data_IF_098011553343
#
_entry.id   IF_098011553343
#
_cell.length_a   1.000
_cell.length_b   1.000
_cell.length_c   1.000
_cell.angle_alpha   90.00
_cell.angle_beta   90.00
_cell.angle_gamma   90.00
#
_symmetry.space_group_name_H-M   'P 1'
#
loop_
_entity.id
_entity.type
_entity.pdbx_description
1 polymer ?
#
# COMPACT_ATOMS: atom_id res chain seq x y z
N UNK A 1 25.87 39.99 44.67
CA UNK A 1 24.54 39.98 43.46
C UNK A 1 24.88 39.61 42.32
N UNK A 2 26.04 39.85 41.70
CA UNK A 2 26.45 38.92 40.32
C UNK A 2 26.27 37.39 40.10
N UNK A 3 26.85 36.88 41.17
CA UNK A 3 26.60 35.68 41.45
C UNK A 3 25.29 34.92 41.13
N UNK A 4 24.39 35.41 41.77
CA UNK A 4 22.97 35.09 41.77
C UNK A 4 22.45 35.06 40.20
N UNK A 5 22.99 35.87 39.43
CA UNK A 5 22.67 36.30 37.96
C UNK A 5 23.04 35.05 37.13
N UNK A 6 24.47 35.06 37.65
CA UNK A 6 25.21 33.61 36.59
C UNK A 6 25.11 32.19 37.25
N UNK A 7 24.44 31.97 38.27
CA UNK A 7 23.50 30.61 38.48
C UNK A 7 22.77 30.64 37.73
N UNK A 8 21.19 31.48 38.05
CA UNK A 8 19.85 31.63 37.55
C UNK A 8 20.10 31.58 35.66
N UNK A 9 20.98 32.11 35.21
CA UNK A 9 21.60 32.08 33.81
C UNK A 9 22.17 30.75 33.33
N UNK A 10 23.03 29.96 34.12
CA UNK A 10 23.30 28.64 33.90
C UNK A 10 22.20 27.39 34.40
N UNK A 11 21.31 27.54 35.15
CA UNK A 11 20.09 27.15 35.30
C UNK A 11 19.05 27.10 34.11
N UNK A 12 19.17 27.99 33.65
CA UNK A 12 18.23 28.52 32.30
C UNK A 12 18.72 27.49 30.92
N UNK A 13 20.10 27.87 31.40
CA UNK A 13 20.58 26.85 29.67
C UNK A 13 20.86 25.63 29.42
N UNK A 14 21.00 25.17 31.08
CA UNK A 14 21.16 23.91 31.09
C UNK A 14 19.61 23.32 31.45
N UNK A 15 18.65 23.58 31.68
CA UNK A 15 17.43 23.12 31.23
C UNK A 15 16.79 23.36 29.95
N UNK A 16 17.00 24.46 28.68
CA UNK A 16 17.02 24.71 27.45
C UNK A 16 18.11 22.95 26.97
N UNK A 17 19.27 23.00 27.48
CA UNK A 17 19.70 21.69 26.54
C UNK A 17 18.72 20.18 27.18
N UNK A 18 18.64 20.32 28.45
CA UNK A 18 17.85 19.23 28.85
C UNK A 18 16.11 18.97 27.64
N UNK A 19 15.90 20.20 27.49
CA UNK A 19 14.76 19.48 26.82
C UNK A 19 15.04 19.71 25.65
N UNK A 20 16.22 19.96 24.72
CA UNK A 20 16.45 19.56 22.81
C UNK A 20 16.68 18.10 23.29
N UNK A 21 17.85 18.04 24.50
CA UNK A 21 18.14 16.63 24.29
C UNK A 21 17.06 15.18 24.34
N UNK A 22 15.93 15.93 25.30
CA UNK A 22 14.42 15.32 25.26
C UNK A 22 13.63 15.57 23.83
N UNK A 23 14.01 16.35 22.78
CA UNK A 23 13.41 16.57 21.53
C UNK A 23 14.13 15.02 20.58
N UNK A 24 15.61 15.50 20.69
CA UNK A 24 16.45 14.57 19.98
C UNK A 24 16.36 13.27 19.94
N UNK A 25 15.94 12.70 21.44
CA UNK A 25 15.55 11.31 21.89
C UNK A 25 14.56 11.04 21.57
N UNK A 26 13.46 11.79 21.43
CA UNK A 26 12.21 11.21 21.01
C UNK A 26 11.95 11.04 19.72
N UNK A 27 12.58 12.04 18.82
CA UNK A 27 12.89 11.75 17.47
C UNK A 27 14.32 10.69 17.03
N UNK A 28 14.65 10.19 17.87
CA UNK A 28 15.52 8.89 17.92
C UNK A 28 14.68 7.88 17.77
N UNK A 29 13.93 7.80 18.83
CA UNK A 29 13.55 6.63 19.47
C UNK A 29 12.40 5.74 17.90
N UNK A 30 12.14 4.63 17.86
CA UNK A 30 11.67 4.27 17.18
C UNK A 30 10.43 4.34 17.15
N UNK A 31 9.76 4.49 15.57
CA UNK A 31 8.07 5.29 15.35
C UNK A 31 6.80 4.77 16.08
N UNK A 32 6.93 3.10 15.91
CA UNK A 32 6.60 2.04 15.85
C UNK A 32 6.62 1.50 17.53
N UNK A 33 7.13 1.99 18.04
CA UNK A 33 7.55 1.36 19.66
C UNK A 33 7.20 3.14 20.59
N UNK A 34 5.31 3.16 21.01
CA UNK A 34 5.24 3.79 21.90
C UNK A 34 5.56 3.46 23.37
N UNK A 35 5.75 2.72 23.57
CA UNK A 35 6.69 2.64 25.37
C UNK A 35 7.55 3.10 25.68
N UNK A 36 9.24 2.65 24.43
CA UNK A 36 10.18 3.74 24.28
C UNK A 36 9.76 4.83 24.31
N UNK A 37 9.22 5.65 23.28
CA UNK A 37 8.89 7.34 23.35
C UNK A 37 8.24 7.63 24.61
N UNK A 38 7.52 7.09 25.01
CA UNK A 38 7.23 7.38 26.37
C UNK A 38 7.71 7.42 27.73
N UNK A 39 9.04 6.49 27.62
CA UNK A 39 9.91 5.07 29.05
C UNK A 39 8.57 5.28 30.01
N UNK A 40 7.91 4.33 29.62
CA UNK A 40 6.78 3.44 30.59
C UNK A 40 7.32 2.03 30.20
N UNK A 41 7.37 1.18 31.29
CA UNK A 41 7.44 0.27 31.09
C UNK A 41 6.15 -1.05 31.03
N UNK A 42 6.37 -1.92 30.46
CA UNK A 42 5.32 -3.15 29.85
C UNK A 42 4.58 -3.37 31.24
N UNK A 43 2.98 -2.86 31.35
CA UNK A 43 2.06 -3.11 32.79
C UNK A 43 1.77 -1.74 33.20
N UNK A 44 1.92 -0.40 32.56
CA UNK A 44 1.36 0.53 33.29
C UNK A 44 0.38 1.06 32.77
N UNK A 45 -0.35 1.51 34.23
CA UNK A 45 -1.87 1.70 34.09
C UNK A 45 -2.18 3.13 32.90
N UNK A 46 -3.24 2.90 32.37
CA UNK A 46 -3.58 4.24 32.24
C UNK A 46 -3.71 5.69 32.29
N UNK A 47 -3.54 5.55 33.23
CA UNK A 47 -3.36 6.54 34.32
C UNK A 47 -1.78 6.96 34.12
N UNK A 48 -0.77 6.21 34.09
CA UNK A 48 0.45 6.42 34.03
C UNK A 48 0.75 6.53 32.67
N UNK A 49 0.64 6.43 31.72
CA UNK A 49 0.25 6.84 30.32
C UNK A 49 0.10 8.30 29.68
N UNK A 50 -1.31 8.79 30.76
CA UNK A 50 -1.76 10.21 30.55
C UNK A 50 -0.50 11.08 31.26
N UNK A 51 0.21 10.47 32.48
CA UNK A 51 0.41 11.27 33.12
C UNK A 51 2.30 11.70 32.80
N UNK A 52 2.37 10.40 31.93
CA UNK A 52 3.88 10.12 31.29
C UNK A 52 4.01 11.38 30.15
N UNK A 53 2.84 11.15 29.04
CA UNK A 53 2.38 12.09 28.11
C UNK A 53 2.34 13.68 28.61
N UNK A 54 1.51 13.79 29.98
CA UNK A 54 1.51 15.38 30.34
C UNK A 54 2.66 15.91 30.53
N UNK A 55 3.20 14.73 31.38
CA UNK A 55 4.82 15.53 32.00
C UNK A 55 5.52 15.70 30.66
N UNK A 56 6.31 14.89 29.52
CA UNK A 56 6.62 15.09 28.62
C UNK A 56 6.51 16.28 27.71
N UNK A 57 5.26 16.39 27.57
CA UNK A 57 4.24 17.08 26.03
C UNK A 57 4.82 18.69 26.90
N UNK A 58 4.44 18.94 28.13
CA UNK A 58 4.85 20.49 28.65
C UNK A 58 6.47 20.47 28.20
N UNK A 59 7.22 19.66 28.41
CA UNK A 59 8.64 19.82 28.66
C UNK A 59 9.29 20.12 26.91
N UNK A 60 8.46 19.39 26.18
CA UNK A 60 9.10 19.64 24.56
C UNK A 60 8.00 20.62 23.87
N UNK A 61 7.11 21.47 24.36
CA UNK A 61 5.82 21.67 23.95
C UNK A 61 7.10 22.96 22.81
N UNK A 62 6.59 23.15 21.15
CA UNK A 62 6.85 23.44 20.46
C UNK A 62 6.85 25.06 20.12
N UNK A 63 5.93 25.70 21.48
CA UNK A 63 6.12 27.05 21.99
C UNK A 63 7.00 27.63 22.68
N UNK A 64 7.44 26.27 23.81
CA UNK A 64 8.39 26.50 24.81
C UNK A 64 9.79 26.67 24.60
N UNK A 65 10.21 25.34 23.50
CA UNK A 65 11.33 25.17 23.10
C UNK A 65 11.51 25.43 21.40
N UNK A 66 12.68 26.49 21.51
CA UNK A 66 13.19 26.83 20.07
C UNK A 66 13.56 25.82 18.82
N UNK A 67 13.62 24.25 19.60
CA UNK A 67 13.97 23.39 18.60
C UNK A 67 13.26 23.30 17.04
N UNK A 68 14.34 22.83 15.89
CA UNK A 68 12.72 22.77 14.60
C UNK A 68 12.27 21.60 14.86
N UNK A 69 12.70 20.77 15.26
CA UNK A 69 12.51 19.72 15.47
C UNK A 69 10.89 19.13 16.58
N UNK A 70 11.01 20.33 17.33
CA UNK A 70 9.40 20.47 18.33
C UNK A 70 8.50 19.56 18.01
N UNK A 71 7.92 20.20 17.28
CA UNK A 71 6.61 19.93 16.75
C UNK A 71 6.48 18.28 15.98
N UNK A 72 7.59 17.84 15.48
CA UNK A 72 7.67 16.69 15.55
C UNK A 72 8.24 15.63 16.36
N UNK A 73 8.52 16.05 17.54
CA UNK A 73 8.62 14.91 18.57
C UNK A 73 7.41 15.37 19.24
N UNK A 74 6.69 16.05 19.28
CA UNK A 74 5.36 16.48 19.96
C UNK A 74 4.48 15.91 19.39
N UNK A 75 4.34 15.67 17.84
CA UNK A 75 2.92 14.91 17.21
C UNK A 75 3.67 13.52 17.45
N UNK A 76 4.95 13.19 17.65
CA UNK A 76 5.45 11.47 17.82
C UNK A 76 4.77 11.00 19.66
N UNK A 77 4.63 11.86 20.57
CA UNK A 77 4.56 11.89 22.03
C UNK A 77 3.11 11.60 22.01
N UNK A 78 2.02 12.79 21.02
CA UNK A 78 0.80 12.36 21.18
C UNK A 78 0.45 10.72 20.37
N UNK A 79 0.93 10.75 19.14
CA UNK A 79 0.65 9.58 18.49
C UNK A 79 0.70 8.43 19.36
N UNK A 80 1.68 8.06 20.56
CA UNK A 80 2.07 6.96 21.33
C UNK A 80 1.36 7.23 22.63
N UNK A 81 0.70 8.11 22.75
CA UNK A 81 -0.02 8.44 23.83
C UNK A 81 -1.46 7.72 23.22
N UNK A 82 -2.01 7.88 22.06
CA UNK A 82 -3.16 7.64 21.30
C UNK A 82 -3.09 6.30 20.81
N UNK A 83 -1.90 5.25 20.61
CA UNK A 83 -1.30 4.21 20.59
C UNK A 83 -1.53 3.30 21.70
N UNK A 84 -1.28 3.65 22.85
CA UNK A 84 -1.03 3.13 24.26
C UNK A 84 -2.76 3.27 24.92
N UNK A 85 -3.27 4.29 24.79
CA UNK A 85 -4.51 3.83 25.11
C UNK A 85 -5.31 3.61 23.92
N UNK A 86 -5.41 2.73 23.27
CA UNK A 86 -6.34 1.67 22.31
C UNK A 86 -6.06 0.46 22.64
N UNK A 87 -6.79 0.20 23.41
CA UNK A 87 -6.85 -1.46 24.11
C UNK A 87 -5.97 -2.40 23.53
N UNK A 88 -6.60 -2.44 21.99
CA UNK A 88 -6.49 -3.67 20.81
C UNK A 88 -4.77 -3.22 20.84
N UNK A 89 -4.42 -2.11 20.15
CA UNK A 89 -3.05 -1.44 19.81
C UNK A 89 -1.97 -2.29 20.96
N UNK A 90 -2.24 -1.82 22.21
CA UNK A 90 -2.19 -2.07 23.31
C UNK A 90 -1.41 -3.59 23.58
N UNK A 91 -2.65 -4.36 23.66
CA UNK A 91 -2.52 -6.02 23.28
C UNK A 91 -1.54 -6.73 22.38
N UNK A 92 -1.69 -5.64 21.50
CA UNK A 92 -0.54 -6.41 19.84
C UNK A 92 0.43 -5.88 20.40
N UNK A 93 0.87 -4.86 21.12
CA UNK A 93 2.19 -4.28 21.44
C UNK A 93 2.73 -5.38 22.39
N UNK A 94 2.02 -5.49 23.59
CA UNK A 94 2.28 -6.68 24.50
C UNK A 94 2.47 -7.86 23.96
N UNK A 95 1.87 -8.30 22.91
CA UNK A 95 2.41 -9.63 22.43
C UNK A 95 3.31 -9.90 22.10
N UNK A 96 3.82 -8.66 21.36
CA UNK A 96 4.96 -8.58 20.86
C UNK A 96 6.41 -8.77 21.43
N UNK A 97 5.80 -7.75 22.23
CA UNK A 97 7.06 -7.86 23.38
C UNK A 97 7.28 -8.86 24.41
N UNK A 98 6.35 -9.81 24.89
CA UNK A 98 6.13 -10.93 24.86
C UNK A 98 6.68 -11.64 24.08
N UNK A 99 6.74 -12.27 23.13
CA UNK A 99 7.19 -13.04 22.18
C UNK A 99 9.06 -12.51 21.59
N UNK A 100 9.30 -11.26 22.04
CA UNK A 100 10.71 -10.86 22.22
C UNK A 100 11.44 -11.46 23.92
N UNK A 101 10.41 -10.85 24.80
CA UNK A 101 11.20 -11.88 25.68
C UNK A 101 11.58 -13.16 25.80
N UNK A 102 10.64 -14.08 24.88
CA UNK A 102 10.59 -15.33 24.58
C UNK A 102 11.90 -15.27 23.75
N UNK A 103 11.75 -14.50 22.47
CA UNK A 103 13.15 -15.38 22.09
C UNK A 103 14.79 -14.63 22.58
N UNK A 104 14.53 -13.48 23.12
CA UNK A 104 16.17 -13.13 23.83
C UNK A 104 16.24 -14.81 24.89
N UNK A 105 15.42 -15.33 25.63
CA UNK A 105 15.87 -15.76 26.53
C UNK A 105 16.10 -17.05 25.74
N UNK A 106 15.05 -17.85 25.09
CA UNK A 106 15.43 -19.17 24.22
C UNK A 106 16.52 -19.11 23.46
N UNK A 107 17.48 -17.62 22.94
CA UNK A 107 18.70 -18.00 22.66
C UNK A 107 19.82 -17.86 23.69
N UNK A 108 19.52 -17.50 25.26
CA UNK A 108 20.12 -17.94 26.41
C UNK A 108 20.58 -19.23 26.53
N UNK A 109 22.00 -19.46 26.92
CA UNK A 109 21.90 -20.79 27.43
C UNK A 109 20.98 -21.60 28.22
N UNK A 110 20.15 -23.21 27.85
CA UNK A 110 19.56 -23.90 28.94
C UNK A 110 19.52 -23.75 30.30
N UNK A 111 21.16 -23.75 30.31
CA UNK A 111 21.63 -24.03 31.58
C UNK A 111 21.55 -22.72 32.98
N UNK A 112 21.03 -21.86 32.11
CA UNK A 112 20.59 -20.43 32.63
C UNK A 112 19.22 -20.35 33.54
N UNK A 113 19.21 -20.40 35.12
CA UNK A 113 18.28 -20.51 35.79
C UNK A 113 17.47 -19.67 35.32
N UNK A 114 16.11 -19.49 36.09
CA UNK A 114 15.04 -18.23 35.66
C UNK A 114 15.07 -17.83 36.54
N UNK A 115 15.62 -17.49 37.33
CA UNK A 115 16.10 -16.80 38.88
C UNK A 115 17.71 -16.12 38.60
N UNK A 116 17.85 -15.85 37.08
CA UNK A 116 19.39 -15.38 37.00
C UNK A 116 19.37 -14.25 37.04
N UNK A 117 20.30 -13.20 38.04
CA UNK A 117 20.35 -11.24 37.50
C UNK A 117 20.56 -11.32 36.29
N UNK A 118 20.98 -11.89 35.15
CA UNK A 118 20.92 -11.48 34.13
C UNK A 118 19.64 -10.96 33.39
N UNK A 119 18.40 -11.34 34.39
CA UNK A 119 17.32 -11.19 33.24
C UNK A 119 16.29 -10.20 33.96
N UNK A 120 17.57 -9.82 35.25
CA UNK A 120 16.72 -7.93 35.63
C UNK A 120 17.87 -6.95 35.38
N UNK A 121 19.22 -7.64 34.07
CA UNK A 121 19.77 -6.52 34.03
C UNK A 121 19.85 -5.58 32.84
N UNK A 122 19.78 -4.17 32.95
CA UNK A 122 20.12 -3.56 32.06
C UNK A 122 20.62 -3.92 30.42
N UNK A 123 21.69 -5.07 29.99
CA UNK A 123 21.82 -5.47 29.15
C UNK A 123 20.66 -6.25 28.38
N UNK A 124 19.67 -6.96 29.49
CA UNK A 124 18.72 -8.08 29.17
C UNK A 124 17.66 -7.24 28.46
N UNK A 125 17.45 -5.79 29.18
CA UNK A 125 16.08 -5.06 29.18
C UNK A 125 16.67 -4.63 27.82
N UNK A 126 18.28 -4.09 27.41
CA UNK A 126 18.82 -3.98 25.95
C UNK A 126 18.49 -4.83 24.72
N UNK A 127 18.97 -6.11 25.04
CA UNK A 127 18.47 -7.60 24.37
C UNK A 127 16.90 -6.94 23.67
N UNK A 128 16.33 -7.19 24.80
CA UNK A 128 14.59 -7.44 24.69
C UNK A 128 14.25 -6.21 23.97
N UNK A 129 14.42 -4.73 24.07
CA UNK A 129 14.49 -3.77 23.23
C UNK A 129 14.32 -3.80 21.40
N UNK A 130 15.64 -4.52 21.49
CA UNK A 130 16.17 -4.50 20.31
C UNK A 130 15.64 -5.77 19.27
N UNK A 131 14.85 -6.80 20.00
CA UNK A 131 14.35 -8.03 19.53
C UNK A 131 12.64 -6.99 19.39
N UNK A 132 12.21 -6.81 20.13
CA UNK A 132 10.76 -5.98 19.74
C UNK A 132 11.32 -5.10 18.82
N UNK A 133 12.44 -4.09 18.75
CA UNK A 133 12.07 -3.20 17.08
C UNK A 133 12.28 -4.15 16.29
N UNK A 134 12.92 -5.33 15.95
CA UNK A 134 13.51 -6.34 15.06
C UNK A 134 11.72 -7.08 14.17
N UNK A 135 11.19 -7.12 15.57
CA UNK A 135 9.55 -7.72 15.20
C UNK A 135 8.55 -6.79 14.69
N UNK A 136 8.87 -5.71 15.53
CA UNK A 136 7.93 -5.10 14.93
C UNK A 136 8.28 -4.58 13.05
N UNK A 137 9.49 -4.43 12.98
CA UNK A 137 9.81 -4.00 11.69
C UNK A 137 9.57 -4.94 10.60
N UNK A 138 9.01 -6.42 11.10
CA UNK A 138 9.19 -7.62 10.24
C UNK A 138 7.25 -7.35 10.21
N UNK A 139 6.70 -6.95 11.46
CA UNK A 139 5.32 -7.26 11.01
C UNK A 139 4.37 -6.11 10.11
N UNK A 140 5.48 -4.88 10.42
CA UNK A 140 5.30 -3.84 9.62
C UNK A 140 5.24 -4.07 8.06
N UNK A 141 6.39 -4.69 7.27
CA UNK A 141 6.67 -5.00 6.33
C UNK A 141 6.23 -6.24 5.49
N UNK A 142 5.62 -7.17 6.89
CA UNK A 142 4.47 -7.71 6.41
C UNK A 142 3.47 -7.27 5.95
N UNK A 143 2.57 -6.18 6.50
CA UNK A 143 1.51 -5.55 6.14
C UNK A 143 1.93 -5.18 5.37
N UNK A 144 2.87 -4.30 5.04
CA UNK A 144 3.03 -3.80 3.68
C UNK A 144 3.01 -4.61 2.66
N UNK A 145 3.36 -5.59 2.25
CA UNK A 145 3.57 -6.05 1.52
C UNK A 145 2.28 -7.41 0.94
N UNK A 146 1.43 -7.32 2.24
CA UNK A 146 -0.21 -7.67 2.07
C UNK A 146 -0.71 -6.86 1.30
N UNK A 147 -1.08 -5.68 1.81
CA UNK A 147 -1.65 -4.51 1.16
C UNK A 147 -1.51 -4.20 -0.20
N UNK A 148 -0.15 -4.20 -0.54
CA UNK A 148 0.73 -4.13 -2.00
C UNK A 148 -0.06 -5.15 -2.79
N UNK A 149 0.23 -6.16 -2.60
CA UNK A 149 -0.63 -7.33 -3.39
C UNK A 149 -2.00 -7.57 -3.56
N UNK A 150 -2.55 -6.94 -2.39
CA UNK A 150 -4.27 -6.77 -2.26
C UNK A 150 -4.48 -6.03 -3.67
N UNK A 151 -3.94 -4.82 -3.38
CA UNK A 151 -3.74 -3.77 -4.62
C UNK A 151 -3.49 -3.94 -5.87
N UNK A 152 -2.96 -4.87 -6.04
CA UNK A 152 -2.62 -5.60 -7.23
C UNK A 152 -3.40 -6.34 -7.90
N UNK A 153 -3.75 -7.14 -7.17
CA UNK A 153 -5.21 -8.43 -7.05
C UNK A 153 -6.54 -7.45 -7.66
N UNK A 154 -6.88 -6.56 -6.78
CA UNK A 154 -7.81 -5.30 -7.21
C UNK A 154 -7.62 -4.92 -8.62
N UNK A 155 -6.41 -4.48 -8.97
CA UNK A 155 -6.52 -3.91 -10.16
C UNK A 155 -6.52 -5.00 -10.96
N UNK A 156 -5.96 -6.19 -11.50
CA UNK A 156 -6.40 -6.99 -12.19
C UNK A 156 -7.64 -7.06 -12.52
N UNK A 157 -8.35 -7.56 -11.21
CA UNK A 157 -9.90 -7.53 -11.30
C UNK A 157 -10.86 -6.47 -11.88
N UNK A 158 -10.20 -5.46 -11.66
CA UNK A 158 -10.71 -3.93 -12.45
C UNK A 158 -10.31 -4.41 -13.96
N UNK A 159 -9.06 -4.50 -14.20
CA UNK A 159 -9.01 -4.47 -15.80
C UNK A 159 -9.79 -6.09 -16.68
N UNK A 160 -10.13 -6.72 -15.69
CA UNK A 160 -11.01 -7.86 -16.12
C UNK A 160 -12.25 -7.20 -16.62
N UNK A 161 -12.63 -6.91 -15.63
CA UNK A 161 -14.53 -6.11 -15.61
C UNK A 161 -14.45 -5.47 -16.84
N UNK A 162 -13.45 -4.06 -17.06
CA UNK A 162 -13.37 -3.41 -17.92
C UNK A 162 -13.09 -4.16 -19.23
N UNK A 163 -12.64 -4.96 -19.25
CA UNK A 163 -12.46 -5.67 -20.58
C UNK A 163 -13.85 -6.34 -20.90
N UNK A 164 -14.28 -7.39 -20.08
CA UNK A 164 -15.64 -7.66 -20.18
C UNK A 164 -17.04 -7.28 -20.64
N UNK A 165 -16.60 -5.58 -19.81
CA UNK A 165 -17.79 -4.50 -20.04
C UNK A 165 -17.39 -3.87 -21.76
N UNK A 166 -16.68 -3.79 -22.21
CA UNK A 166 -15.87 -3.13 -23.63
C UNK A 166 -15.76 -4.19 -24.64
N UNK A 167 -15.81 -5.69 -24.02
CA UNK A 167 -16.52 -6.89 -24.95
C UNK A 167 -17.78 -6.75 -25.47
N UNK A 168 -18.56 -6.69 -24.51
CA UNK A 168 -19.78 -6.94 -23.94
C UNK A 168 -20.07 -5.73 -24.87
N UNK A 169 -20.04 -4.27 -25.11
CA UNK A 169 -20.37 -2.35 -25.65
C UNK A 169 -19.55 -3.57 -26.92
N UNK A 170 -18.63 -3.88 -27.18
CA UNK A 170 -18.05 -4.10 -29.09
C UNK A 170 -19.57 -4.60 -29.45
N UNK A 171 -19.75 -6.01 -28.54
CA UNK A 171 -20.99 -6.94 -29.29
C UNK A 171 -22.06 -6.03 -29.61
N UNK A 172 -22.88 -5.37 -28.45
CA UNK A 172 -24.13 -4.68 -28.78
C UNK A 172 -23.86 -3.80 -29.73
N UNK A 173 -22.91 -2.78 -30.02
CA UNK A 173 -22.92 -1.93 -30.99
C UNK A 173 -22.49 -2.57 -32.19
N UNK A 174 -21.71 -3.42 -32.75
CA UNK A 174 -21.86 -4.53 -33.81
C UNK A 174 -23.45 -5.12 -34.23
N UNK A 175 -23.76 -5.97 -33.26
CA UNK A 175 -25.30 -6.16 -33.50
C UNK A 175 -26.41 -5.06 -33.48
N UNK A 176 -26.37 -4.08 -32.87
CA UNK A 176 -27.03 -2.84 -33.60
C UNK A 176 -26.61 -2.11 -34.84
N UNK A 177 -25.13 -2.38 -35.36
CA UNK A 177 -25.06 -1.82 -36.79
C UNK A 177 -25.42 -2.92 -37.60
N UNK A 178 -25.40 -4.51 -37.21
CA UNK A 178 -26.29 -4.96 -37.76
C UNK A 178 -27.71 -5.02 -38.57
N UNK A 179 -28.41 -4.66 -37.24
CA UNK A 179 -29.90 -4.40 -37.19
C UNK A 179 -30.16 -3.28 -38.40
N UNK A 180 -29.57 -2.29 -37.58
CA UNK A 180 -29.68 -0.94 -38.95
C UNK A 180 -29.11 -1.33 -39.95
N UNK A 181 -28.54 -1.48 -40.55
CA UNK A 181 -27.96 -2.28 -41.86
C UNK A 181 -28.71 -3.06 -41.91
N UNK A 182 -29.92 -3.89 -41.70
CA UNK A 182 -30.24 -4.36 -42.19
C UNK A 182 -31.33 -4.53 -43.30
N UNK A 183 -31.89 -3.47 -43.62
CA UNK A 183 -33.08 -3.31 -44.41
C UNK A 183 -32.11 -2.16 -45.89
N UNK A 184 -31.21 -2.18 -45.78
CA UNK A 184 -30.36 -1.54 -46.48
C UNK A 184 -29.77 -3.48 -47.37
N UNK A 185 -29.08 -4.06 -46.59
CA UNK A 185 -29.08 -5.36 -47.05
C UNK A 185 -30.29 -6.39 -47.56
N UNK A 186 -31.04 -6.05 -46.84
CA UNK A 186 -32.41 -6.98 -47.68
C UNK A 186 -33.29 -6.15 -48.69
N UNK A 187 -32.82 -5.00 -49.39
CA UNK A 187 -32.73 -4.41 -50.40
C UNK A 187 -32.13 -4.27 -51.49
N UNK A 188 -30.94 -4.66 -50.98
CA UNK A 188 -29.61 -5.42 -51.87
C UNK A 188 -29.89 -6.85 -52.45
N UNK A 189 -30.30 -7.83 -51.76
CA UNK A 189 -30.73 -8.92 -52.19
C UNK A 189 -32.12 -8.95 -52.49
N UNK A 190 -32.54 -8.19 -52.83
CA UNK A 190 -34.18 -7.80 -53.44
C UNK A 190 -34.01 -7.70 -54.59
N UNK A 191 -32.80 -6.83 -54.97
CA UNK A 191 -32.49 -6.29 -56.25
C UNK A 191 -31.98 -6.98 -56.83
N UNK A 192 -30.79 -8.09 -56.08
CA UNK A 192 -30.16 -9.00 -56.39
C UNK A 192 -31.04 -10.04 -57.40
N UNK A 193 -32.08 -10.63 -56.39
CA UNK A 193 -33.29 -11.92 -57.14
C UNK A 193 -33.67 -11.11 -58.53
N UNK A 194 -34.39 -9.76 -58.11
CA UNK A 194 -35.15 -9.27 -59.15
C UNK A 194 -34.16 -9.35 -60.68
N UNK A 195 -33.42 -8.77 -60.18
CA UNK A 195 -31.72 -9.35 -61.26
C UNK A 195 -31.77 -10.46 -62.08
N UNK A 196 -31.92 -11.58 -61.24
CA UNK A 196 -32.07 -12.97 -61.91
C UNK A 196 -33.72 -13.37 -62.38
N UNK A 197 -34.67 -12.46 -61.98
CA UNK A 197 -36.16 -13.02 -62.71
C UNK A 197 -36.08 -12.14 -63.92
N UNK A 198 -35.89 -11.42 -64.31
CA UNK A 198 -36.11 -10.45 -65.40
C UNK A 198 -34.81 -10.97 -66.29
N UNK A 199 -35.03 -11.84 -67.28
CA UNK A 199 -33.76 -11.89 -68.07
C UNK A 199 -32.76 -10.88 -68.83
N UNK A 200 -32.94 -9.66 -68.65
CA UNK A 200 -32.32 -8.25 -68.95
C UNK A 200 -31.07 -8.47 -68.69
N UNK A 201 -30.28 -7.88 -70.04
CA UNK A 201 -28.90 -7.75 -70.35
C UNK A 201 -28.67 -6.44 -69.96
N UNK A 202 -28.10 -6.65 -68.85
CA UNK A 202 -27.31 -5.83 -67.88
C UNK A 202 -25.96 -4.84 -68.90
N UNK A 203 -26.45 -3.73 -69.55
CA UNK A 203 -25.42 -3.04 -70.11
C UNK A 203 -23.97 -2.77 -68.87
N UNK A 204 -22.83 -3.41 -69.28
CA UNK A 204 -21.58 -3.15 -68.61
C UNK A 204 -21.36 -1.66 -69.25
N UNK A 205 -21.89 -0.75 -67.63
CA UNK A 205 -20.69 0.57 -67.56
C UNK A 205 -18.96 0.13 -67.94
N UNK A 206 -18.47 1.14 -68.67
CA UNK A 206 -16.75 0.77 -68.79
C UNK A 206 -16.51 0.94 -67.18
N UNK A 207 -15.63 -0.02 -66.40
CA UNK A 207 -14.96 0.35 -65.52
C UNK A 207 -14.16 1.58 -64.99
N UNK A 208 -15.02 2.16 -64.49
CA UNK A 208 -14.12 3.33 -63.11
C UNK A 208 -13.02 2.59 -63.25
N UNK A 209 -11.86 3.51 -63.31
CA UNK A 209 -10.85 3.44 -62.67
C UNK A 209 -10.97 3.09 -61.16
N UNK A 210 -11.03 2.21 -60.83
CA UNK A 210 -11.12 2.42 -58.95
C UNK A 210 -9.60 2.84 -58.45
N UNK A 211 -9.11 3.80 -57.88
CA UNK A 211 -8.01 4.13 -57.64
C UNK A 211 -8.09 3.57 -56.06
N UNK A 212 -7.23 2.70 -55.84
CA UNK A 212 -7.32 2.42 -54.71
C UNK A 212 -6.83 3.57 -53.65
N UNK A 213 -6.64 3.84 -52.45
CA UNK A 213 -6.75 4.62 -51.55
C UNK A 213 -4.74 4.66 -51.38
N UNK A 214 -3.99 5.32 -51.16
CA UNK A 214 -2.66 4.91 -51.40
C UNK A 214 -2.35 4.29 -49.58
N UNK A 215 -2.06 3.36 -49.55
CA UNK A 215 -1.73 2.95 -48.30
C UNK A 215 -0.64 2.99 -47.38
N UNK A 216 -1.41 3.47 -46.10
CA UNK A 216 -0.45 3.89 -45.45
C UNK A 216 0.18 2.83 -44.37
N UNK A 217 1.39 3.02 -44.62
CA UNK A 217 2.08 1.78 -43.68
C UNK A 217 2.16 1.40 -42.40
N UNK A 218 1.25 0.91 -41.96
CA UNK A 218 0.79 0.34 -40.28
C UNK A 218 1.83 -1.06 -40.58
N UNK A 219 2.33 -1.11 -39.34
CA UNK A 219 2.91 -2.10 -38.95
C UNK A 219 2.96 -3.42 -39.02
N UNK A 220 3.40 -4.76 -39.67
CA UNK A 220 3.26 -5.49 -40.02
C UNK A 220 2.76 -6.80 -38.25
N UNK A 221 1.17 -6.77 -38.30
CA UNK A 221 0.93 -7.86 -37.43
C UNK A 221 0.90 -9.46 -38.01
N UNK A 222 1.60 -10.09 -37.39
CA UNK A 222 1.57 -11.62 -38.50
C UNK A 222 0.36 -12.13 -38.42
N UNK A 223 -0.11 -12.79 -39.76
CA UNK A 223 -1.24 -13.85 -39.97
C UNK A 223 -1.53 -14.84 -39.59
N UNK A 224 -2.50 -15.58 -38.66
CA UNK A 224 -2.20 -16.64 -37.84
C UNK A 224 -3.43 -17.30 -38.96
N UNK A 225 -3.11 -18.24 -39.33
CA UNK A 225 -3.95 -19.05 -40.76
C UNK A 225 -4.71 -19.96 -39.77
N UNK A 226 -6.07 -19.91 -39.80
CA UNK A 226 -7.46 -21.40 -39.33
C UNK A 226 -6.81 -22.55 -40.46
N UNK A 227 -6.88 -24.07 -40.03
CA UNK A 227 -7.00 -24.92 -40.55
C UNK A 227 -8.51 -24.79 -41.07
N UNK A 228 -8.37 -25.33 -42.49
CA UNK A 228 -9.55 -25.10 -43.54
C UNK A 228 -9.56 -26.72 -43.14
N UNK A 229 -10.56 -27.27 -42.26
CA UNK A 229 -11.80 -29.01 -42.81
C UNK A 229 -12.42 -29.06 -43.82
N UNK A 230 -11.53 -30.08 -44.64
CA UNK A 230 -12.27 -30.36 -45.92
C UNK A 230 -12.58 -31.83 -45.71
N UNK A 231 -13.73 -32.04 -45.54
CA UNK A 231 -14.58 -33.63 -45.39
C UNK A 231 -14.71 -33.26 -47.03
N UNK A 232 -14.46 -34.63 -47.46
CA UNK A 232 -14.92 -34.97 -49.17
C UNK A 232 -14.44 -36.38 -49.80
N UNK A 233 -15.68 -36.71 -49.20
CA UNK A 233 -15.69 -38.55 -50.05
C UNK A 233 -15.80 -38.73 -51.11
N UNK A 234 -14.65 -39.83 -51.48
CA UNK A 234 -15.11 -40.60 -52.48
C UNK A 234 -13.71 -41.86 -52.32
N UNK A 235 -14.41 -43.50 -52.27
CA UNK A 235 -15.20 -44.28 -53.29
C UNK A 235 -14.76 -44.94 -54.10
N UNK A 236 -13.75 -46.01 -53.62
CA UNK A 236 -13.47 -47.46 -54.26
C UNK A 236 -13.21 -48.29 -53.12
#
# INVERSE_FOLDING_TARGET
MADIDIDRLLEVEASAIQKDAEVERIIACFKLDPYDILELEVGCVEKDIKMAYRKKSLMIHPDKVKHPKARDAFDMLKKAETDLMDLGKRTFLISIIDEAKYEVKKAQPLAMAPTDPFFSSPVYKGLVKQKTKDLLIEVELRKRKLMKKEMEAEGEVARKQDEVISERKRKQEAQKVWEDTRDDRVQGWRNFQAGKTAGGKMKRKKPSTFRPPKAVAEDSLPYSKRPTTSSASEGF
#
